data_IF_724209445890
#
_entry.id   IF_724209445890
#
_cell.length_a   1.000
_cell.length_b   1.000
_cell.length_c   1.000
_cell.angle_alpha   90.00
_cell.angle_beta   90.00
_cell.angle_gamma   90.00
#
_symmetry.space_group_name_H-M   'P 1'
#
loop_
_entity.id
_entity.type
_entity.pdbx_description
1 polymer ?
#
# COMPACT_ATOMS: atom_id res chain seq x y z
N UNK A 1 -5.70 -5.94 -32.22
CA UNK A 1 -5.62 -4.83 -31.60
C UNK A 1 -6.80 -5.10 -30.57
N UNK A 2 -6.77 -5.53 -29.34
CA UNK A 2 -8.08 -4.76 -28.74
C UNK A 2 -7.41 -3.75 -27.66
N UNK A 3 -8.31 -2.42 -27.76
CA UNK A 3 -8.19 -1.48 -27.17
C UNK A 3 -8.98 -1.28 -25.56
N UNK A 4 -8.01 -1.78 -24.37
CA UNK A 4 -8.51 -1.61 -22.90
C UNK A 4 -8.67 -0.11 -23.01
N UNK A 5 -9.86 0.25 -23.02
CA UNK A 5 -10.55 1.69 -22.57
C UNK A 5 -11.23 0.82 -20.83
N UNK A 6 -10.11 1.76 -19.96
CA UNK A 6 -10.58 1.67 -18.85
C UNK A 6 -11.05 3.13 -18.50
N UNK A 7 -12.20 3.44 -18.19
CA UNK A 7 -12.94 4.32 -17.88
C UNK A 7 -12.35 4.69 -16.19
N UNK A 8 -11.20 5.24 -16.26
CA UNK A 8 -10.99 6.18 -14.71
C UNK A 8 -11.81 7.05 -14.22
N UNK A 9 -12.80 6.82 -13.62
CA UNK A 9 -13.47 7.95 -12.58
C UNK A 9 -12.79 8.60 -12.16
N UNK A 10 -12.73 9.76 -12.03
CA UNK A 10 -11.75 10.82 -11.37
C UNK A 10 -12.69 10.72 -9.67
N UNK A 11 -11.99 10.66 -8.73
CA UNK A 11 -12.67 10.51 -7.60
C UNK A 11 -13.50 12.13 -6.97
N UNK A 12 -14.42 12.56 -6.89
CA UNK A 12 -14.82 13.94 -6.36
C UNK A 12 -14.41 14.35 -5.28
N UNK A 13 -13.28 15.72 -5.81
CA UNK A 13 -12.81 16.12 -4.95
C UNK A 13 -13.61 16.90 -4.21
N UNK A 14 -14.28 16.49 -2.63
CA UNK A 14 -14.64 17.14 -1.47
C UNK A 14 -14.56 15.89 0.17
N UNK A 15 -13.61 15.20 0.66
CA UNK A 15 -13.47 14.83 1.91
C UNK A 15 -11.90 15.27 2.56
N UNK A 16 -11.74 16.04 2.71
CA UNK A 16 -10.94 16.45 3.59
C UNK A 16 -10.24 15.60 4.38
N UNK A 17 -8.88 14.59 3.49
CA UNK A 17 -8.19 13.50 4.23
C UNK A 17 -7.68 14.22 5.63
N UNK A 18 -8.07 13.27 6.53
CA UNK A 18 -7.19 13.80 8.25
C UNK A 18 -6.06 14.40 8.46
N UNK A 19 -5.67 15.21 8.69
CA UNK A 19 -4.21 15.78 8.38
C UNK A 19 -3.64 14.96 9.42
N UNK A 20 -2.61 13.70 8.95
CA UNK A 20 -2.13 13.08 9.71
C UNK A 20 -0.63 13.20 10.21
N UNK A 21 -0.50 14.09 10.87
CA UNK A 21 0.97 14.88 11.41
C UNK A 21 1.08 13.51 12.03
N UNK A 22 2.46 12.42 11.44
CA UNK A 22 2.94 11.54 11.77
C UNK A 22 4.80 12.25 12.60
N UNK A 23 4.77 11.74 13.74
CA UNK A 23 6.41 12.30 13.72
C UNK A 23 7.29 11.21 12.87
N UNK A 24 7.41 9.87 12.74
CA UNK A 24 8.05 9.36 12.03
C UNK A 24 7.25 8.94 10.64
N UNK A 25 8.13 9.34 9.52
CA UNK A 25 7.74 9.39 8.23
C UNK A 25 7.26 8.25 7.61
N UNK A 26 6.07 7.77 7.31
CA UNK A 26 6.88 5.98 6.81
C UNK A 26 7.39 5.99 5.96
N UNK A 27 7.86 4.60 5.18
CA UNK A 27 8.35 4.39 4.35
C UNK A 27 7.60 3.45 3.12
N UNK A 28 7.52 3.98 1.81
CA UNK A 28 6.83 3.49 0.86
C UNK A 28 7.65 2.84 -0.04
N UNK A 29 7.67 1.45 -0.34
CA UNK A 29 8.11 0.44 -1.14
C UNK A 29 7.00 0.43 -2.05
N UNK A 30 7.58 0.62 -3.59
CA UNK A 30 6.53 1.00 -3.97
C UNK A 30 7.87 0.28 -5.74
N UNK A 31 6.96 -0.55 -6.25
CA UNK A 31 7.31 -1.26 -7.85
C UNK A 31 6.53 -2.73 -8.24
N UNK A 32 7.13 -2.76 -9.39
CA UNK A 32 6.24 -3.86 -10.25
C UNK A 32 5.66 -5.06 -9.37
N UNK A 33 4.77 -5.72 -9.78
CA UNK A 33 4.90 -7.25 -9.04
C UNK A 33 5.67 -8.18 -9.56
N UNK A 34 5.78 -9.10 -8.37
CA UNK A 34 6.89 -9.74 -8.51
C UNK A 34 8.49 -9.41 -8.21
N UNK A 35 8.45 -7.83 -8.13
CA UNK A 35 9.83 -7.49 -8.29
C UNK A 35 10.78 -7.87 -6.87
N UNK A 36 10.26 -8.56 -6.31
CA UNK A 36 10.89 -9.61 -4.71
C UNK A 36 10.24 -8.22 -3.40
N UNK A 37 9.63 -7.16 -3.43
CA UNK A 37 9.16 -6.44 -2.63
C UNK A 37 9.11 -6.99 -1.57
N UNK A 38 8.07 -7.65 -1.05
CA UNK A 38 7.62 -8.97 0.05
C UNK A 38 8.97 -9.54 0.81
N UNK A 39 9.68 -10.14 -0.15
CA UNK A 39 10.76 -10.71 0.02
C UNK A 39 11.97 -9.90 0.81
N UNK A 40 11.95 -8.98 0.50
CA UNK A 40 13.02 -7.15 1.06
C UNK A 40 12.28 -7.11 2.24
N UNK A 41 10.84 -6.97 2.22
CA UNK A 41 10.09 -5.99 3.50
C UNK A 41 10.41 -6.86 4.81
N UNK A 42 9.98 -8.29 4.01
CA UNK A 42 9.88 -9.24 5.12
C UNK A 42 11.45 -9.44 5.93
N UNK A 43 12.26 -9.45 5.23
CA UNK A 43 13.55 -9.95 5.54
C UNK A 43 14.44 -8.53 6.78
N UNK A 44 13.49 -7.39 6.29
CA UNK A 44 13.70 -5.85 6.89
C UNK A 44 12.84 -5.93 8.12
N UNK A 45 11.81 -6.46 8.54
CA UNK A 45 11.13 -6.71 9.51
C UNK A 45 11.13 -7.42 10.67
N UNK A 46 12.03 -8.89 10.31
CA UNK A 46 12.83 -9.69 10.99
C UNK A 46 14.05 -9.10 11.49
N UNK A 47 15.09 -8.81 10.48
CA UNK A 47 15.61 -8.42 11.47
C UNK A 47 16.22 -6.70 11.77
N UNK A 48 14.90 -5.87 11.72
CA UNK A 48 14.67 -4.62 12.67
C UNK A 48 13.06 -4.91 12.94
N UNK A 49 13.08 -5.97 14.33
CA UNK A 49 11.48 -5.57 14.45
C UNK A 49 10.83 -4.61 15.64
N UNK A 50 11.85 -4.03 15.85
CA UNK A 50 11.55 -2.55 16.50
C UNK A 50 11.69 -1.61 16.25
N UNK A 51 12.62 -1.32 14.79
CA UNK A 51 12.17 -0.09 14.46
C UNK A 51 11.09 0.09 13.11
N UNK A 52 10.77 -1.23 12.25
CA UNK A 52 10.10 -1.26 11.39
C UNK A 52 8.44 -2.18 11.66
N UNK A 53 7.68 -1.45 11.59
CA UNK A 53 6.24 -2.22 11.19
C UNK A 53 5.56 -2.09 9.95
N UNK A 54 4.89 -3.17 9.61
CA UNK A 54 3.81 -3.15 8.53
C UNK A 54 2.91 -2.71 8.56
N UNK A 55 1.90 -1.88 7.37
CA UNK A 55 1.09 -1.50 7.36
C UNK A 55 -0.12 -2.38 6.72
N UNK A 56 -1.20 -3.14 7.65
CA UNK A 56 -1.86 -4.88 6.77
C UNK A 56 -2.69 -4.24 6.09
N UNK A 57 -2.70 -4.31 4.06
CA UNK A 57 -3.84 -3.66 3.54
C UNK A 57 -5.26 -4.01 4.26
N UNK A 58 -6.11 -3.41 3.64
CA UNK A 58 -7.34 -3.52 3.41
C UNK A 58 -7.68 -4.48 2.03
N UNK A 59 -8.59 -5.63 1.99
CA UNK A 59 -9.14 -6.43 0.92
C UNK A 59 -10.82 -6.66 1.03
N UNK A 60 -11.35 -6.64 0.00
CA UNK A 60 -12.97 -7.24 -0.22
C UNK A 60 -13.02 -8.43 -0.95
N UNK A 61 -11.55 -9.36 -1.10
CA UNK A 61 -11.75 -10.63 -1.30
C UNK A 61 -11.68 -11.33 -0.18
N UNK A 62 -12.37 -12.32 -0.37
CA UNK A 62 -12.06 -13.35 0.79
C UNK A 62 -10.88 -13.85 1.17
N UNK A 63 -10.72 -14.48 2.62
CA UNK A 63 -9.76 -14.95 2.57
C UNK A 63 -9.27 -16.15 1.89
N UNK A 64 -8.06 -16.74 1.76
CA UNK A 64 -7.45 -17.76 1.30
C UNK A 64 -6.86 -19.01 2.70
N UNK A 65 -7.05 -20.34 2.01
CA UNK A 65 -6.99 -21.14 3.28
C UNK A 65 -5.30 -20.37 3.73
N UNK A 66 -5.76 -20.52 4.89
CA UNK A 66 -4.14 -20.37 5.84
C UNK A 66 -3.79 -18.49 6.05
N UNK A 67 -4.75 -17.59 5.58
CA UNK A 67 -4.59 -16.42 5.65
C UNK A 67 -5.27 -15.93 6.95
N UNK A 68 -4.98 -14.70 8.02
CA UNK A 68 -5.25 -14.58 9.24
C UNK A 68 -5.69 -12.89 9.00
N UNK A 69 -6.87 -12.85 9.50
CA UNK A 69 -7.23 -11.06 9.66
C UNK A 69 -6.18 -10.50 10.23
N UNK A 70 -6.07 -8.87 10.07
CA UNK A 70 -5.56 -8.04 10.93
C UNK A 70 -4.03 -8.48 10.82
N UNK A 71 -3.76 -9.73 9.96
CA UNK A 71 -2.06 -9.95 9.68
C UNK A 71 -1.68 -10.09 8.10
N UNK A 72 -2.54 -10.87 7.76
CA UNK A 72 -1.86 -11.08 6.20
C UNK A 72 -2.78 -9.70 5.63
N UNK A 73 -4.18 -9.16 5.64
CA UNK A 73 -5.11 -8.02 5.55
C UNK A 73 -6.28 -8.20 6.39
N UNK A 74 -6.59 -7.04 6.61
CA UNK A 74 -7.96 -6.64 7.27
C UNK A 74 -9.03 -7.01 6.06
N UNK A 75 -9.83 -8.16 6.35
CA UNK A 75 -10.81 -8.66 5.58
C UNK A 75 -12.01 -7.86 5.66
N UNK A 76 -12.97 -7.46 4.92
CA UNK A 76 -13.84 -6.21 4.66
C UNK A 76 -14.76 -6.99 3.82
N UNK A 77 -16.46 -6.80 3.53
CA UNK A 77 -17.08 -6.43 2.53
C UNK A 77 -16.51 -5.36 1.49
N UNK A 78 -17.66 -5.64 0.16
CA UNK A 78 -17.31 -4.06 -0.78
C UNK A 78 -17.87 -3.10 -0.54
N UNK A 79 -19.03 -3.34 0.15
CA UNK A 79 -19.84 -2.17 0.43
C UNK A 79 -19.55 -1.54 1.78
N UNK A 80 -18.49 -2.19 2.96
CA UNK A 80 -17.96 -1.34 3.20
C UNK A 80 -17.00 -0.66 3.27
N UNK A 81 -15.68 -1.19 2.41
CA UNK A 81 -14.61 -0.72 1.95
C UNK A 81 -14.95 0.56 0.79
N UNK A 82 -16.29 0.30 -0.19
CA UNK A 82 -16.63 1.65 -0.71
C UNK A 82 -17.30 2.54 0.08
N UNK A 83 -18.18 2.49 1.47
CA UNK A 83 -18.10 3.76 2.26
C UNK A 83 -16.83 3.82 2.75
N UNK A 84 -15.78 3.50 3.08
CA UNK A 84 -14.60 4.03 3.65
C UNK A 84 -14.11 4.61 2.70
N UNK A 85 -14.02 4.44 1.72
CA UNK A 85 -12.91 4.83 0.43
C UNK A 85 -13.94 6.21 0.23
N UNK A 86 -15.41 6.36 0.46
CA UNK A 86 -16.23 7.81 -0.13
C UNK A 86 -15.84 8.46 1.36
N UNK A 87 -15.50 7.85 2.31
CA UNK A 87 -15.06 8.77 3.13
C UNK A 87 -13.70 8.80 3.57
N UNK A 88 -13.20 8.67 2.63
CA UNK A 88 -11.39 9.35 2.48
C UNK A 88 -10.38 8.53 3.85
N UNK A 89 -10.74 7.78 4.22
CA UNK A 89 -10.27 6.75 4.86
C UNK A 89 -9.05 6.23 4.42
N UNK A 90 -9.06 5.89 3.24
CA UNK A 90 -7.82 5.38 2.49
C UNK A 90 -6.94 6.24 2.29
N UNK A 91 -5.16 5.89 2.26
CA UNK A 91 -4.49 6.48 1.60
C UNK A 91 -4.20 6.48 0.06
N UNK A 92 -4.39 5.16 -0.25
CA UNK A 92 -4.86 4.60 -1.58
C UNK A 92 -5.40 3.38 -1.91
N UNK A 93 -6.46 3.23 -2.72
CA UNK A 93 -6.61 1.97 -3.03
C UNK A 93 -6.74 1.72 -4.87
N UNK A 94 -6.83 0.61 -4.78
CA UNK A 94 -7.45 0.05 -6.29
C UNK A 94 -8.23 -0.79 -6.26
N UNK A 95 -9.31 -1.17 -8.05
CA UNK A 95 -10.07 -2.09 -7.71
C UNK A 95 -9.29 -3.10 -8.65
N UNK A 96 -9.19 -4.01 -8.68
CA UNK A 96 -8.39 -5.16 -8.73
C UNK A 96 -9.58 -6.27 -9.30
N UNK A 97 -10.09 -6.78 -10.52
CA UNK A 97 -10.55 -8.00 -10.96
C UNK A 97 -12.16 -7.67 -10.27
N UNK A 98 -12.52 -6.56 -9.59
CA UNK A 98 -14.01 -6.22 -9.00
C UNK A 98 -13.62 -6.55 -7.55
N UNK A 99 -12.40 -6.59 -6.82
CA UNK A 99 -12.28 -6.65 -5.73
C UNK A 99 -11.16 -5.39 -4.84
N UNK A 100 -11.63 -4.81 -3.99
CA UNK A 100 -10.64 -3.80 -3.54
C UNK A 100 -9.70 -4.27 -2.73
N UNK A 101 -8.48 -3.76 -3.13
CA UNK A 101 -7.36 -3.29 -2.11
C UNK A 101 -6.96 -2.03 -2.03
N UNK A 102 -6.52 -1.79 -0.33
CA UNK A 102 -5.74 -0.59 -0.06
C UNK A 102 -5.42 -0.59 1.19
N UNK A 103 -4.72 0.59 1.26
CA UNK A 103 -4.02 0.81 2.94
C UNK A 103 -5.04 1.73 3.39
N UNK A 104 -5.49 2.04 5.08
CA UNK A 104 -5.81 3.09 5.30
C UNK A 104 -4.76 3.96 5.90
N UNK A 105 -5.25 4.96 6.10
CA UNK A 105 -4.53 6.00 6.96
C UNK A 105 -4.79 5.57 8.58
N UNK A 106 -5.43 4.79 9.17
CA UNK A 106 -5.17 4.39 10.48
C UNK A 106 -4.64 3.18 10.57
N UNK A 107 -4.59 2.42 9.25
CA UNK A 107 -3.28 1.08 9.44
C UNK A 107 -2.08 1.63 9.54
N UNK A 108 -1.60 3.09 8.75
CA UNK A 108 -0.25 3.93 8.83
C UNK A 108 -0.17 4.54 10.05
N UNK A 109 -1.30 4.99 10.51
CA UNK A 109 -1.27 5.35 12.10
C UNK A 109 -0.87 4.37 13.07
N UNK A 110 -1.55 3.63 13.28
CA UNK A 110 -1.50 2.73 14.40
C UNK A 110 0.19 2.02 14.44
N UNK A 111 0.63 1.85 13.18
CA UNK A 111 2.04 1.21 13.32
C UNK A 111 2.87 2.52 14.19
N UNK A 112 2.57 3.97 13.67
CA UNK A 112 3.90 4.86 13.47
C UNK A 112 3.35 5.34 15.23
N UNK A 113 1.72 5.13 16.08
CA UNK A 113 1.69 5.04 17.34
C UNK A 113 2.47 4.37 17.73
N UNK A 114 2.54 3.19 17.43
CA UNK A 114 3.65 2.39 18.37
C UNK A 114 5.38 2.80 18.17
N UNK A 115 5.54 3.74 17.69
CA UNK A 115 6.68 4.36 17.62
C UNK A 115 7.87 3.78 16.73
N UNK A 116 7.21 2.94 15.40
CA UNK A 116 7.67 2.32 14.00
C UNK A 116 7.79 3.19 13.36
N UNK A 117 8.41 2.86 12.11
CA UNK A 117 8.93 3.58 10.62
C UNK A 117 7.36 2.32 9.89
N UNK A 118 6.29 2.58 9.78
CA UNK A 118 5.74 1.92 9.05
C UNK A 118 6.18 1.96 8.09
N UNK A 119 5.96 0.45 7.01
CA UNK A 119 6.60 0.20 5.69
C UNK A 119 5.16 0.14 5.18
N UNK A 120 5.06 1.14 3.90
CA UNK A 120 3.89 0.53 3.12
C UNK A 120 4.00 0.12 1.63
N UNK A 121 3.58 -0.99 1.22
CA UNK A 121 4.16 -2.13 0.18
C UNK A 121 2.21 -1.40 -1.27
N UNK A 122 3.10 -1.01 -2.50
CA UNK A 122 2.35 -0.31 -3.11
C UNK A 122 2.63 -0.82 -4.61
N UNK A 123 1.45 -1.45 -5.63
CA UNK A 123 1.89 -0.74 -6.69
C UNK A 123 2.17 0.79 -7.19
N UNK A 124 3.03 0.94 -8.61
CA UNK A 124 2.92 2.04 -9.39
C UNK A 124 2.00 2.68 -9.39
N UNK A 125 0.92 2.60 -9.15
CA UNK A 125 -0.66 3.51 -9.32
C UNK A 125 -0.79 3.87 -7.94
N UNK A 126 -0.51 3.22 -6.68
CA UNK A 126 -1.11 3.23 -5.56
C UNK A 126 0.21 4.53 -4.98
N UNK A 127 1.42 4.80 -5.89
CA UNK A 127 2.30 6.11 -5.99
C UNK A 127 1.27 7.54 -6.13
N UNK A 128 0.69 7.38 -7.17
CA UNK A 128 0.07 8.81 -7.47
C UNK A 128 -0.86 8.99 -6.43
N UNK A 129 -1.96 8.36 -5.80
CA UNK A 129 -2.36 8.65 -4.83
C UNK A 129 -1.50 9.15 -3.22
N UNK A 130 -0.50 8.21 -3.53
CA UNK A 130 0.28 8.98 -2.17
C UNK A 130 0.67 10.17 -2.27
N UNK A 131 0.99 10.33 -3.49
CA UNK A 131 1.80 11.58 -4.37
C UNK A 131 0.68 12.80 -3.73
N UNK A 132 -0.60 12.54 -3.89
CA UNK A 132 -1.59 13.57 -3.80
C UNK A 132 -2.01 13.72 -2.43
N UNK A 133 -2.33 12.57 -1.29
CA UNK A 133 -2.42 12.71 -0.03
C UNK A 133 -1.53 13.91 0.68
N UNK A 134 -1.95 14.15 1.54
CA UNK A 134 -1.32 15.08 2.57
C UNK A 134 0.15 14.19 3.67
N UNK A 135 0.13 13.07 3.40
CA UNK A 135 1.31 12.53 4.35
C UNK A 135 2.38 12.39 3.29
N UNK A 136 3.02 13.14 4.31
CA UNK A 136 4.77 13.12 4.08
C UNK A 136 5.47 11.65 4.49
N UNK A 137 5.61 10.90 3.04
CA UNK A 137 6.49 10.05 3.04
C UNK A 137 8.09 9.91 2.62
N UNK A 138 8.92 8.91 3.18
CA UNK A 138 10.15 8.13 2.48
C UNK A 138 9.68 7.21 1.43
N UNK A 139 10.46 7.41 0.54
CA UNK A 139 10.00 6.28 -0.89
C UNK A 139 11.09 5.62 -1.23
N UNK A 140 10.93 4.22 -1.63
CA UNK A 140 11.82 3.49 -2.07
C UNK A 140 11.37 3.08 -3.57
N UNK A 141 11.95 2.60 -4.37
CA UNK A 141 11.39 2.12 -5.95
C UNK A 141 12.45 1.01 -6.15
N UNK A 142 11.58 -0.13 -6.35
CA UNK A 142 12.34 -1.50 -6.60
C UNK A 142 12.52 -1.44 -8.05
N UNK A 143 13.23 -1.88 -8.95
CA UNK A 143 12.88 -2.04 -10.17
C UNK A 143 13.57 -3.56 -10.21
N UNK A 144 12.71 -4.44 -11.01
CA UNK A 144 13.08 -5.58 -11.40
C UNK A 144 14.30 -5.70 -12.38
N UNK A 145 15.28 -5.95 -12.16
CA UNK A 145 16.92 -6.20 -13.43
C UNK A 145 16.43 -7.24 -13.59
N UNK A 146 16.60 -7.29 -15.64
CA UNK A 146 16.53 -8.67 -16.21
C UNK A 146 17.64 -8.91 -15.92
N UNK A 147 18.26 -10.05 -15.14
CA UNK A 147 19.56 -10.47 -14.89
C UNK A 147 20.67 -10.52 -16.28
N UNK A 148 20.06 -10.98 -17.19
CA UNK A 148 20.34 -10.95 -18.84
C UNK A 148 21.49 -9.60 -18.86
N UNK A 149 21.06 -8.69 -18.31
CA UNK A 149 21.65 -7.21 -18.60
C UNK A 149 22.90 -6.95 -17.93
N UNK A 150 22.68 -7.15 -16.64
CA UNK A 150 23.60 -6.14 -15.53
C UNK A 150 24.76 -7.33 -15.36
N UNK A 151 25.61 -7.94 -16.23
CA UNK A 151 27.18 -7.89 -16.14
C UNK A 151 27.90 -6.20 -17.05
N UNK A 152 27.12 -5.19 -16.42
CA UNK A 152 27.83 -4.10 -16.13
C UNK A 152 28.81 -4.04 -14.56
N UNK A 153 29.92 -4.38 -14.20
CA UNK A 153 30.84 -4.37 -13.64
C UNK A 153 30.63 -2.75 -12.96
N UNK A 154 30.49 -3.00 -11.15
CA UNK A 154 31.14 -1.68 -10.70
C UNK A 154 32.13 -2.56 -10.08
#
# INVERSE_FOLDING_TARGET
MKSYGGSGQKPSSNASAPALALTIKPLVVAGPSGCGKGTLISKLLKEYPDAFGFSVSHTSRPPRPGEVDAKDYHFSDRAQMQQDIDKGLFLEYADVHGKFYGTSFKAVKDVADAGKVCIIEIDIQGVQSVKQSPLEVRRLYMIACDCDVCMCGC
#
